data_IF_464306699400
#
_entry.id   IF_464306699400
#
_cell.length_a   1.000
_cell.length_b   1.000
_cell.length_c   1.000
_cell.angle_alpha   90.00
_cell.angle_beta   90.00
_cell.angle_gamma   90.00
#
_symmetry.space_group_name_H-M   'P 1'
#
loop_
_entity.id
_entity.type
_entity.pdbx_description
1 polymer ?
#
# COMPACT_ATOMS: atom_id res chain seq x y z
N UNK A 1 -14.89 36.61 -15.75
CA UNK A 1 -14.48 34.94 -16.90
C UNK A 1 -13.14 34.23 -16.09
N UNK A 2 -13.52 33.42 -15.97
CA UNK A 2 -12.48 32.63 -14.93
C UNK A 2 -12.11 31.30 -15.34
N UNK A 3 -11.33 31.49 -16.37
CA UNK A 3 -11.44 30.39 -17.74
C UNK A 3 -9.59 29.64 -17.27
N UNK A 4 -9.36 29.26 -16.33
CA UNK A 4 -8.06 29.25 -16.10
C UNK A 4 -7.82 27.86 -14.67
N UNK A 5 -8.78 27.40 -14.36
CA UNK A 5 -8.44 26.56 -12.91
C UNK A 5 -9.34 25.57 -12.01
N UNK A 6 -10.12 24.96 -13.07
CA UNK A 6 -10.57 23.81 -12.93
C UNK A 6 -10.03 22.61 -13.01
N UNK A 7 -9.22 21.70 -11.77
CA UNK A 7 -8.40 20.52 -12.12
C UNK A 7 -9.24 19.25 -12.20
N UNK A 8 -10.77 19.42 -12.37
CA UNK A 8 -11.61 18.29 -12.97
C UNK A 8 -12.24 18.69 -14.12
N UNK A 9 -12.27 17.87 -14.93
CA UNK A 9 -13.51 17.55 -16.35
C UNK A 9 -14.73 17.67 -16.17
N UNK A 10 -14.91 17.36 -15.06
CA UNK A 10 -16.38 17.72 -14.60
C UNK A 10 -16.32 17.40 -13.00
N UNK A 11 -16.49 18.77 -12.16
CA UNK A 11 -16.59 18.38 -10.96
C UNK A 11 -17.48 17.88 -10.11
N UNK A 12 -18.89 17.64 -10.60
CA UNK A 12 -20.27 17.36 -9.75
C UNK A 12 -19.94 15.55 -10.08
N UNK A 13 -19.70 15.17 -11.33
CA UNK A 13 -19.59 13.84 -11.58
C UNK A 13 -18.86 13.09 -10.71
N UNK A 14 -17.38 13.77 -10.64
CA UNK A 14 -16.47 12.98 -9.68
C UNK A 14 -16.77 13.34 -8.47
N UNK A 15 -17.82 14.32 -7.91
CA UNK A 15 -18.24 13.98 -6.60
C UNK A 15 -18.96 12.84 -6.02
N UNK A 16 -19.85 12.71 -7.17
CA UNK A 16 -20.98 11.52 -7.14
C UNK A 16 -20.31 10.28 -7.03
N UNK A 17 -19.00 10.22 -7.92
CA UNK A 17 -18.58 9.11 -8.34
C UNK A 17 -17.31 8.62 -7.12
N UNK A 18 -16.73 9.62 -6.67
CA UNK A 18 -16.03 9.38 -5.19
C UNK A 18 -17.48 8.81 -3.84
N UNK A 19 -18.26 9.68 -3.77
CA UNK A 19 -19.43 9.38 -2.71
C UNK A 19 -19.73 7.88 -2.69
N UNK A 20 -20.25 7.71 -4.03
CA UNK A 20 -20.69 6.13 -4.48
C UNK A 20 -19.44 5.00 -4.26
N UNK A 21 -17.79 5.64 -4.75
CA UNK A 21 -16.56 4.43 -4.09
C UNK A 21 -16.65 4.76 -2.82
N UNK A 22 -16.77 5.51 -2.08
CA UNK A 22 -16.56 5.76 -0.47
C UNK A 22 -17.73 4.57 0.38
N UNK A 23 -18.85 4.42 -0.21
CA UNK A 23 -19.77 3.68 0.41
C UNK A 23 -19.59 2.10 -0.02
N UNK A 24 -19.67 1.76 -1.36
CA UNK A 24 -19.37 0.09 -2.06
C UNK A 24 -18.17 0.06 -2.04
N UNK A 25 -16.97 0.41 -1.73
CA UNK A 25 -15.48 -0.01 -2.17
C UNK A 25 -15.08 -0.48 -1.05
N UNK A 26 -14.50 -1.78 -0.94
CA UNK A 26 -14.48 -2.79 -0.24
C UNK A 26 -12.67 -3.50 -0.93
N UNK A 27 -12.22 -3.35 0.50
CA UNK A 27 -10.89 -4.32 0.26
C UNK A 27 -10.68 -5.31 1.20
N UNK A 28 -10.15 -6.32 0.69
CA UNK A 28 -9.68 -8.00 1.35
C UNK A 28 -8.77 -7.61 2.01
N UNK A 29 -8.43 -7.99 3.39
CA UNK A 29 -6.77 -8.07 3.60
C UNK A 29 -6.97 -9.46 3.91
N UNK A 30 -5.36 -10.04 3.41
CA UNK A 30 -5.04 -11.22 3.56
C UNK A 30 -4.99 -11.59 4.83
N UNK A 31 -5.83 -12.63 5.77
CA UNK A 31 -5.48 -12.74 7.27
C UNK A 31 -4.34 -13.61 7.76
N UNK A 32 -3.93 -12.92 8.74
CA UNK A 32 -2.77 -13.54 9.86
C UNK A 32 -3.01 -13.52 11.02
N UNK A 33 -2.47 -14.70 12.01
CA UNK A 33 -2.63 -14.29 13.12
C UNK A 33 -1.44 -13.41 13.97
N UNK A 34 -1.70 -13.68 15.49
CA UNK A 34 -0.58 -13.05 16.26
C UNK A 34 0.03 -13.98 17.04
N UNK A 35 0.14 -15.08 16.72
CA UNK A 35 1.17 -15.71 17.04
C UNK A 35 2.10 -16.16 15.11
N UNK A 36 1.65 -15.82 14.28
CA UNK A 36 2.98 -16.19 13.11
C UNK A 36 4.23 -15.64 13.08
N UNK A 37 5.41 -15.93 12.84
CA UNK A 37 6.38 -16.10 12.69
C UNK A 37 6.74 -14.48 12.33
N UNK A 38 5.91 -13.88 11.51
CA UNK A 38 6.43 -12.69 10.33
C UNK A 38 4.94 -11.92 10.78
N UNK A 39 4.81 -11.84 12.11
CA UNK A 39 3.32 -10.99 12.76
C UNK A 39 4.05 -9.23 12.70
N UNK A 40 5.26 -9.64 13.12
CA UNK A 40 5.75 -7.84 13.23
C UNK A 40 5.89 -7.33 11.39
N UNK A 41 6.12 -8.10 10.79
CA UNK A 41 5.72 -7.98 9.43
C UNK A 41 4.23 -8.14 8.64
N UNK A 42 3.54 -8.31 8.91
CA UNK A 42 1.90 -8.83 8.56
C UNK A 42 1.24 -8.10 9.09
N UNK A 43 1.26 -8.03 10.41
CA UNK A 43 0.45 -7.28 11.41
C UNK A 43 0.40 -5.34 11.38
N UNK A 44 -0.44 -4.71 11.33
CA UNK A 44 0.11 -3.08 11.82
C UNK A 44 0.88 -2.67 12.95
N UNK A 45 1.34 -2.20 13.20
CA UNK A 45 2.13 -1.52 14.20
C UNK A 45 1.19 -1.12 15.28
N UNK A 46 1.14 -1.43 16.71
CA UNK A 46 1.04 -0.71 17.84
C UNK A 46 1.45 0.47 18.06
N UNK A 47 2.37 1.18 17.74
CA UNK A 47 3.18 2.06 18.08
C UNK A 47 2.65 3.45 16.94
N UNK A 48 3.20 4.41 17.40
CA UNK A 48 3.05 5.77 16.40
C UNK A 48 4.27 5.46 15.74
N UNK A 49 3.59 5.35 14.24
CA UNK A 49 5.05 5.52 12.99
C UNK A 49 6.23 6.65 13.21
N UNK A 50 7.31 6.39 12.86
CA UNK A 50 8.01 7.49 12.34
C UNK A 50 9.06 7.12 11.64
N UNK A 51 10.13 9.04 10.65
CA UNK A 51 11.05 8.37 9.79
C UNK A 51 10.29 8.06 8.80
N UNK A 52 11.31 7.84 7.74
CA UNK A 52 11.16 7.93 6.11
C UNK A 52 9.93 6.52 5.93
N UNK A 53 9.98 5.52 6.58
CA UNK A 53 8.85 4.73 6.63
C UNK A 53 7.75 4.76 7.14
N UNK A 54 7.03 6.06 7.71
CA UNK A 54 5.85 6.42 8.27
C UNK A 54 4.66 5.86 7.53
N UNK A 55 4.39 6.54 6.43
CA UNK A 55 3.43 6.39 5.40
C UNK A 55 3.39 5.07 4.92
N UNK A 56 4.16 3.99 5.06
CA UNK A 56 3.81 2.92 4.73
C UNK A 56 2.95 2.17 5.94
N UNK A 57 3.76 2.35 7.03
CA UNK A 57 2.95 1.70 8.51
C UNK A 57 1.88 2.31 9.00
N UNK A 58 1.81 3.82 8.48
CA UNK A 58 0.34 4.53 8.35
C UNK A 58 -0.88 4.21 7.79
N UNK A 59 -0.19 3.81 6.62
CA UNK A 59 -1.31 3.32 5.51
C UNK A 59 -1.79 1.94 5.89
N UNK A 60 -1.19 1.28 6.66
CA UNK A 60 -1.67 -0.18 7.26
C UNK A 60 -2.60 -0.07 8.21
N UNK A 61 -1.80 0.78 9.26
CA UNK A 61 -2.72 1.02 10.36
C UNK A 61 -4.03 1.79 10.29
N UNK A 62 -4.14 2.70 9.03
CA UNK A 62 -5.47 3.04 8.85
C UNK A 62 -6.50 2.09 8.30
N UNK A 63 -6.40 1.87 7.14
CA UNK A 63 -6.75 0.41 6.14
C UNK A 63 -7.20 -0.09 7.42
N UNK A 64 -6.30 -0.53 8.28
CA UNK A 64 -6.94 -1.54 9.35
C UNK A 64 -8.23 -1.32 10.37
N UNK A 65 -8.26 -0.06 10.44
CA UNK A 65 -9.31 1.09 11.25
C UNK A 65 -10.60 1.17 10.34
N UNK A 66 -10.30 1.59 8.88
CA UNK A 66 -11.63 1.66 8.05
C UNK A 66 -12.29 1.12 7.72
N UNK A 67 -13.34 2.03 6.93
CA UNK A 67 -14.86 1.28 6.82
C UNK A 67 -14.46 0.52 5.12
N UNK A 68 -13.56 0.29 4.39
CA UNK A 68 -13.40 -0.36 3.67
C UNK A 68 -12.60 -1.68 3.56
N UNK A 69 -12.24 -1.88 4.57
CA UNK A 69 -12.58 -3.54 4.68
C UNK A 69 -13.44 -4.25 4.97
N UNK A 70 -13.64 -5.96 4.45
CA UNK A 70 -14.40 -6.69 4.33
C UNK A 70 -14.20 -7.51 4.81
N UNK A 71 -14.87 -8.51 5.58
CA UNK A 71 -14.26 -10.40 5.49
C UNK A 71 -14.57 -10.83 5.25
N UNK A 72 -15.67 -10.59 3.61
CA UNK A 72 -16.13 -11.63 3.02
C UNK A 72 -15.23 -11.13 1.35
N UNK A 73 -14.24 -11.96 1.34
CA UNK A 73 -13.44 -11.56 -0.52
C UNK A 73 -14.56 -12.02 -1.37
N UNK A 74 -15.81 -12.03 -1.32
CA UNK A 74 -16.70 -12.25 -2.65
C UNK A 74 -17.27 -11.20 -2.39
N UNK A 75 -17.09 -10.17 -1.74
CA UNK A 75 -17.59 -8.35 -1.86
C UNK A 75 -16.27 -7.60 -2.19
N UNK A 76 -15.30 -8.09 -1.84
CA UNK A 76 -13.82 -7.15 -2.35
C UNK A 76 -13.69 -6.58 -3.85
N UNK A 77 -13.32 -5.63 -4.00
CA UNK A 77 -13.27 -4.58 -5.14
C UNK A 77 -11.48 -5.26 -5.31
N UNK A 78 -10.63 -4.85 -4.32
CA UNK A 78 -9.38 -5.06 -3.70
C UNK A 78 -8.88 -5.72 -2.82
N UNK A 79 -7.71 -6.26 -3.22
CA UNK A 79 -7.04 -7.52 -2.10
C UNK A 79 -5.64 -7.16 -1.56
N UNK A 80 -5.57 -6.08 -0.27
CA UNK A 80 -4.34 -5.83 0.71
C UNK A 80 -3.10 -7.23 0.45
N UNK A 81 -2.46 -6.95 0.32
CA UNK A 81 -0.88 -8.36 0.35
C UNK A 81 -0.24 -7.09 2.07
N UNK A 82 -0.30 -7.70 3.19
CA UNK A 82 -0.19 -6.96 4.46
C UNK A 82 1.79 -7.28 4.77
N UNK A 83 2.00 -7.30 3.89
CA UNK A 83 3.30 -7.54 3.78
C UNK A 83 3.82 -5.99 4.09
N UNK A 84 4.90 -5.66 5.38
CA UNK A 84 5.48 -4.47 5.36
C UNK A 84 7.23 -4.52 5.29
N UNK A 85 7.92 -4.07 3.90
CA UNK A 85 8.80 -4.31 3.22
C UNK A 85 9.44 -3.39 4.44
N UNK A 86 9.33 -1.90 4.89
CA UNK A 86 9.67 -1.43 5.73
C UNK A 86 10.38 -2.44 7.48
N UNK A 87 9.47 -3.23 7.88
CA UNK A 87 9.37 -3.97 8.77
C UNK A 87 10.65 -5.04 8.48
N UNK A 88 10.35 -5.91 7.35
CA UNK A 88 10.96 -6.93 6.80
C UNK A 88 12.42 -6.58 6.88
N UNK A 89 12.60 -5.49 6.45
CA UNK A 89 14.44 -4.56 6.53
C UNK A 89 15.08 -4.80 8.00
N UNK A 90 13.98 -4.59 8.75
CA UNK A 90 14.42 -4.71 10.28
C UNK A 90 14.45 -5.94 10.85
N UNK A 91 13.85 -6.86 9.72
CA UNK A 91 13.66 -8.34 10.75
C UNK A 91 15.27 -8.96 10.82
N UNK A 92 15.38 -9.55 12.22
CA UNK A 92 17.22 -10.28 11.78
C UNK A 92 16.93 -11.08 10.90
N UNK A 93 15.85 -12.18 10.57
CA UNK A 93 16.01 -13.24 9.79
C UNK A 93 15.96 -13.15 8.53
N UNK A 94 15.69 -11.74 8.13
CA UNK A 94 15.45 -11.19 6.40
C UNK A 94 16.48 -10.07 6.23
N UNK A 95 17.85 -10.88 6.07
CA UNK A 95 18.56 -9.36 5.28
C UNK A 95 17.73 -8.47 4.17
N UNK A 96 18.52 -7.94 3.95
CA UNK A 96 18.03 -6.72 2.78
C UNK A 96 17.72 -7.69 1.41
N UNK A 97 18.49 -8.39 0.94
CA UNK A 97 18.72 -9.10 -0.39
C UNK A 97 17.91 -10.29 -0.38
N UNK A 98 17.34 -10.73 1.06
CA UNK A 98 16.14 -12.05 1.55
C UNK A 98 14.67 -11.08 1.00
N UNK A 99 14.60 -10.07 1.06
CA UNK A 99 13.46 -9.29 0.95
C UNK A 99 12.77 -9.93 -0.63
N UNK A 100 13.01 -10.29 -1.62
CA UNK A 100 12.35 -10.57 -2.88
C UNK A 100 11.84 -11.90 -2.68
N UNK A 101 13.35 -12.69 -1.93
CA UNK A 101 12.34 -14.32 -1.69
C UNK A 101 11.22 -14.15 -0.57
N UNK A 102 11.50 -13.60 0.25
CA UNK A 102 10.49 -13.82 1.17
C UNK A 102 8.81 -12.88 0.49
N UNK A 103 9.14 -12.11 -0.62
CA UNK A 103 7.75 -11.86 -1.02
C UNK A 103 7.09 -12.78 -2.25
N UNK A 104 8.27 -13.33 -2.88
CA UNK A 104 8.01 -14.72 -3.60
C UNK A 104 6.95 -15.50 -2.89
N UNK A 105 8.41 -15.65 -1.84
CA UNK A 105 7.44 -17.20 -0.64
C UNK A 105 6.16 -17.03 -0.49
N UNK A 106 5.66 -15.67 0.01
CA UNK A 106 4.63 -14.89 0.57
C UNK A 106 3.26 -14.97 -0.64
N UNK A 107 3.88 -14.38 -1.49
CA UNK A 107 2.93 -14.77 -2.70
C UNK A 107 2.35 -16.11 -2.88
N UNK A 108 3.48 -17.43 -3.48
CA UNK A 108 2.90 -18.18 -3.62
C UNK A 108 2.44 -18.88 -2.78
N UNK A 109 2.40 -18.59 -1.00
CA UNK A 109 1.29 -19.31 -0.11
C UNK A 109 0.61 -18.35 -0.53
N UNK A 110 0.29 -17.23 -0.71
CA UNK A 110 -1.36 -16.37 -0.96
C UNK A 110 -1.95 -17.19 -1.95
N UNK A 111 -1.40 -17.70 -3.69
CA UNK A 111 -2.01 -17.97 -4.56
C UNK A 111 -2.02 -19.68 -4.17
N UNK A 112 -1.35 -20.67 -3.26
CA UNK A 112 -1.81 -21.65 -3.34
C UNK A 112 -3.14 -21.97 -2.05
N UNK A 113 -3.15 -21.34 -1.25
CA UNK A 113 -4.06 -21.01 0.21
C UNK A 113 -5.45 -20.53 -0.62
N UNK A 114 -5.74 -19.30 -0.77
CA UNK A 114 -7.07 -18.29 -1.00
C UNK A 114 -6.76 -18.38 -2.92
N UNK A 115 -8.15 -19.12 -3.07
CA UNK A 115 -9.17 -19.19 -4.41
C UNK A 115 -8.72 -17.90 -5.24
N UNK A 116 -8.95 -16.42 -4.86
CA UNK A 116 -9.36 -15.10 -5.06
C UNK A 116 -7.95 -14.75 -6.23
N UNK A 117 -6.84 -15.41 -6.05
CA UNK A 117 -5.44 -14.43 -6.24
C UNK A 117 -5.71 -15.03 -8.14
N UNK A 118 -6.43 -16.56 -8.16
CA UNK A 118 -6.34 -16.94 -9.49
C UNK A 118 -7.70 -16.52 -10.37
N UNK A 119 -8.51 -15.81 -9.89
CA UNK A 119 -9.54 -14.59 -10.39
C UNK A 119 -8.83 -14.08 -11.54
N UNK A 120 -7.58 -13.01 -11.26
CA UNK A 120 -7.57 -11.99 -12.06
C UNK A 120 -6.03 -12.11 -12.01
N UNK A 121 -5.16 -13.51 -11.62
CA UNK A 121 -3.58 -13.37 -11.43
C UNK A 121 -2.55 -12.12 -10.83
N UNK A 122 -3.94 -11.79 -10.06
CA UNK A 122 -2.86 -11.06 -9.19
C UNK A 122 -3.27 -9.17 -9.48
N UNK A 123 -4.01 -9.29 -10.52
CA UNK A 123 -4.16 -7.77 -11.18
C UNK A 123 -5.06 -6.92 -9.96
N UNK A 124 -6.01 -7.51 -9.25
CA UNK A 124 -6.58 -6.86 -8.03
C UNK A 124 -5.67 -6.81 -6.67
N UNK A 125 -4.80 -7.24 -6.73
CA UNK A 125 -3.84 -7.09 -5.63
C UNK A 125 -3.14 -6.26 -5.55
N UNK A 126 -2.66 -5.56 -4.17
CA UNK A 126 -1.76 -4.44 -3.95
C UNK A 126 -1.34 -4.44 -2.67
N UNK A 127 -0.22 -3.90 -2.64
CA UNK A 127 1.02 -3.60 -1.49
C UNK A 127 1.41 -2.28 -1.34
N UNK A 128 2.15 -1.95 -0.45
CA UNK A 128 2.59 -0.67 0.07
C UNK A 128 3.80 -0.45 -0.19
N UNK A 129 4.90 -0.20 -0.64
CA UNK A 129 6.55 0.10 -0.77
C UNK A 129 6.93 1.13 -0.45
N UNK A 130 7.37 2.20 0.23
CA UNK A 130 7.87 2.94 0.81
C UNK A 130 9.66 2.55 0.26
N UNK A 131 10.19 3.63 -0.28
CA UNK A 131 11.64 4.54 -0.72
C UNK A 131 12.33 3.74 -1.29
N UNK A 132 13.67 3.49 -1.46
CA UNK A 132 14.49 2.83 -2.27
C UNK A 132 14.17 0.92 -2.06
N UNK A 133 13.52 0.77 -0.85
CA UNK A 133 13.34 -1.05 -0.66
C UNK A 133 12.51 -1.63 -1.27
N UNK A 134 11.41 -0.21 -1.79
CA UNK A 134 10.04 -1.58 -2.76
C UNK A 134 10.78 -1.48 -3.97
N UNK A 135 12.15 -1.19 -4.97
CA UNK A 135 12.42 -0.65 -6.20
C UNK A 135 12.55 -2.84 -6.18
N UNK A 136 13.24 -3.34 -5.52
CA UNK A 136 13.48 -4.65 -5.66
C UNK A 136 12.74 -5.67 -5.19
N UNK A 137 11.81 -4.89 -4.21
CA UNK A 137 10.73 -6.05 -3.40
C UNK A 137 10.32 -7.33 -4.13
N UNK A 138 10.02 -6.90 -5.72
CA UNK A 138 9.46 -7.91 -6.58
C UNK A 138 10.24 -8.10 -7.90
N UNK A 139 11.65 -8.61 -7.59
CA UNK A 139 12.78 -8.94 -8.75
C UNK A 139 12.76 -10.37 -8.64
N UNK A 140 12.39 -11.39 -7.59
CA UNK A 140 12.39 -12.62 -7.59
C UNK A 140 10.71 -13.33 -8.10
N UNK A 141 9.54 -12.21 -7.78
CA UNK A 141 8.52 -12.23 -8.46
C UNK A 141 8.39 -12.01 -9.79
N UNK A 142 8.88 -12.01 -10.52
CA UNK A 142 8.87 -11.24 -12.21
C UNK A 142 7.52 -11.16 -12.67
N UNK A 143 6.72 -12.71 -12.61
CA UNK A 143 5.55 -12.92 -12.91
C UNK A 143 4.29 -11.91 -12.09
N UNK A 144 4.44 -11.36 -10.98
CA UNK A 144 3.58 -10.72 -10.48
C UNK A 144 3.55 -9.54 -10.17
N UNK A 145 4.73 -9.09 -10.33
CA UNK A 145 5.33 -7.74 -10.40
C UNK A 145 4.26 -7.20 -11.40
N UNK A 146 4.29 -7.57 -12.97
CA UNK A 146 3.44 -6.63 -13.77
C UNK A 146 1.76 -6.98 -13.55
N UNK A 147 1.46 -7.47 -12.66
CA UNK A 147 -0.11 -8.00 -12.30
C UNK A 147 -0.51 -7.02 -10.89
N UNK A 148 0.58 -7.12 -10.10
CA UNK A 148 0.25 -6.38 -8.34
C UNK A 148 0.61 -4.85 -9.00
N UNK A 149 -0.55 -4.30 -7.85
CA UNK A 149 -0.16 -2.75 -8.06
C UNK A 149 0.65 -2.35 -7.52
N UNK A 150 1.55 -2.21 -7.52
CA UNK A 150 2.62 -1.42 -6.42
C UNK A 150 1.96 0.27 -6.15
N UNK A 151 1.64 0.63 -4.54
CA UNK A 151 1.58 1.81 -4.04
C UNK A 151 3.00 1.85 -3.13
N UNK A 152 3.67 3.21 -4.04
CA UNK A 152 4.49 3.79 -3.84
C UNK A 152 4.49 5.09 -2.79
N UNK A 153 5.65 5.31 -2.00
CA UNK A 153 5.53 6.53 -1.11
C UNK A 153 6.31 7.92 -1.89
N UNK A 154 6.03 7.96 -3.21
CA UNK A 154 6.85 8.80 -4.56
C UNK A 154 5.98 9.42 -5.30
N UNK A 155 5.73 10.72 -5.76
CA UNK A 155 5.41 11.37 -6.77
C UNK A 155 6.47 10.75 -7.88
N UNK A 156 7.34 10.27 -8.16
CA UNK A 156 8.26 10.45 -9.38
C UNK A 156 7.86 9.30 -10.20
N UNK A 157 7.38 9.70 -11.86
CA UNK A 157 6.83 8.49 -12.60
C UNK A 157 8.44 7.62 -12.87
N UNK A 158 9.49 8.41 -12.55
CA UNK A 158 11.08 7.78 -12.92
C UNK A 158 11.01 6.79 -11.97
N UNK A 159 10.59 6.37 -11.18
CA UNK A 159 10.87 5.67 -10.62
C UNK A 159 11.18 3.97 -11.08
N UNK A 160 12.49 3.06 -10.85
CA UNK A 160 12.85 2.27 -11.47
C UNK A 160 11.92 0.88 -11.21
N UNK A 161 10.90 0.73 -11.42
CA UNK A 161 9.96 -0.34 -11.31
C UNK A 161 8.15 0.33 -11.43
N UNK A 162 8.05 1.66 -11.23
CA UNK A 162 7.14 2.06 -11.61
C UNK A 162 6.59 2.06 -12.69
N UNK A 163 5.21 1.62 -12.82
CA UNK A 163 4.40 0.83 -14.20
C UNK A 163 3.01 2.30 -13.86
N UNK A 164 3.04 3.53 -14.46
CA UNK A 164 2.01 4.27 -14.82
C UNK A 164 0.92 4.43 -15.20
N UNK A 165 0.38 3.10 -15.62
CA UNK A 165 -0.79 2.54 -15.63
C UNK A 165 -1.04 1.70 -14.95
N UNK A 166 -0.62 1.18 -13.86
CA UNK A 166 -0.56 0.31 -13.57
C UNK A 166 -0.76 0.61 -11.48
N UNK A 167 0.30 1.36 -11.48
CA UNK A 167 0.83 2.09 -9.90
C UNK A 167 0.51 2.90 -9.49
N UNK A 168 0.57 3.27 -7.62
CA UNK A 168 -0.28 4.52 -7.87
C UNK A 168 0.24 5.04 -7.00
N UNK A 169 0.93 5.93 -6.63
CA UNK A 169 1.07 7.57 -5.77
C UNK A 169 0.80 7.27 -4.44
N UNK A 170 1.19 7.49 -3.11
CA UNK A 170 0.85 7.42 -1.62
C UNK A 170 1.53 8.75 -1.09
N UNK A 171 0.95 9.70 -0.82
CA UNK A 171 1.28 11.20 -0.20
C UNK A 171 2.24 10.81 0.56
N UNK A 172 3.48 10.63 0.98
CA UNK A 172 5.03 10.95 1.68
C UNK A 172 4.60 11.67 3.33
N UNK A 173 4.07 10.95 4.05
CA UNK A 173 3.90 12.09 5.39
C UNK A 173 5.35 11.87 6.17
N UNK A 174 5.53 13.02 7.01
CA UNK A 174 7.02 13.21 7.71
C UNK A 174 6.50 13.44 9.19
N UNK A 175 5.75 12.45 9.78
CA UNK A 175 5.31 13.20 11.49
C UNK A 175 6.32 14.01 12.23
N UNK A 176 6.39 15.16 12.35
CA UNK A 176 7.22 16.30 13.23
C UNK A 176 6.38 15.89 14.53
N UNK A 177 7.80 15.40 15.59
CA UNK A 177 7.74 15.42 16.84
C UNK A 177 7.50 17.16 17.51
N UNK A 178 6.71 17.68 17.84
CA UNK A 178 6.84 18.99 18.72
C UNK A 178 5.68 19.83 17.98
N UNK A 179 5.69 20.90 18.28
CA UNK A 179 4.38 22.47 17.79
C UNK A 179 4.69 22.20 16.72
N UNK A 180 3.17 22.31 15.87
CA UNK A 180 2.90 23.12 14.43
C UNK A 180 3.84 24.14 14.72
N UNK A 181 4.72 24.50 13.02
CA UNK A 181 5.68 25.60 13.42
C UNK A 181 4.48 26.71 13.08
N UNK A 182 4.80 27.94 14.07
CA UNK A 182 4.02 29.17 13.52
C UNK A 182 4.09 29.84 12.60
N UNK A 183 2.79 29.59 12.20
CA UNK A 183 2.73 30.36 10.86
C UNK A 183 2.24 32.04 10.70
N UNK A 184 3.75 32.19 11.36
CA UNK A 184 4.63 34.03 11.27
C UNK A 184 5.93 34.08 10.52
N UNK A 185 6.14 33.42 9.33
CA UNK A 185 7.37 33.70 8.59
C UNK A 185 6.77 33.66 7.03
N UNK A 186 5.74 34.19 6.74
CA UNK A 186 5.62 34.26 5.08
C UNK A 186 5.08 35.91 4.84
N UNK A 187 5.77 37.23 5.22
CA UNK A 187 5.57 38.27 5.04
C UNK A 187 6.84 38.48 4.38
#
# INVERSE_FOLDING_TARGET
>A
NDIGNNVFHNKKLFLEDYMEMKERFRIYVYPHKEDDPFANVLLPVKFEPYGNYASESYFKKLLTRSHFITKDPAEADLFFLPFSIARLRHDPRVDVQGIPDFVRSYISYIRRSYPYWNRTDGTDHFYVACHSTGRSAMEKAGEVKFNVIQVVCSSSYYLTGYLPHKDVSLPQIWPRHGNLPQTTSLQ
#
